data_IF_308560974287
#
_entry.id   IF_308560974287
#
_cell.length_a   1.000
_cell.length_b   1.000
_cell.length_c   1.000
_cell.angle_alpha   90.00
_cell.angle_beta   90.00
_cell.angle_gamma   90.00
#
_symmetry.space_group_name_H-M   'P 1'
#
loop_
_entity.id
_entity.type
_entity.pdbx_description
1 polymer ?
#
# COMPACT_ATOMS: atom_id res chain seq x y z
N UNK A 1 -4.25 -23.22 -24.33
CA UNK A 1 -3.83 -22.39 -23.17
C UNK A 1 -4.78 -22.95 -22.18
N UNK A 2 -4.11 -23.17 -20.75
CA UNK A 2 -5.20 -23.76 -20.21
C UNK A 2 -4.90 -22.79 -19.08
N UNK A 3 -6.18 -21.81 -18.73
CA UNK A 3 -5.80 -20.81 -17.71
C UNK A 3 -6.45 -21.98 -16.46
N UNK A 4 -5.58 -21.66 -14.97
CA UNK A 4 -4.79 -23.08 -14.18
C UNK A 4 -5.87 -22.20 -13.28
N UNK A 5 -5.90 -20.36 -13.02
CA UNK A 5 -6.42 -19.87 -11.65
C UNK A 5 -6.77 -18.21 -11.95
N UNK A 6 -7.39 -17.82 -11.39
CA UNK A 6 -7.85 -16.51 -11.06
C UNK A 6 -7.97 -16.05 -10.00
N UNK A 7 -7.52 -14.70 -9.91
CA UNK A 7 -7.87 -14.38 -8.54
C UNK A 7 -8.61 -12.50 -8.34
N UNK A 8 -9.35 -12.27 -7.39
CA UNK A 8 -9.56 -10.74 -7.47
C UNK A 8 -9.74 -10.51 -5.80
N UNK A 9 -9.57 -9.32 -5.68
CA UNK A 9 -9.69 -8.47 -4.35
C UNK A 9 -9.81 -7.55 -4.38
N UNK A 10 -10.68 -6.81 -3.51
CA UNK A 10 -11.40 -5.45 -3.51
C UNK A 10 -10.32 -4.95 -1.87
N UNK A 11 -9.75 -4.01 -1.79
CA UNK A 11 -9.20 -3.58 -0.26
C UNK A 11 -9.21 -2.29 -0.21
N UNK A 12 -10.66 -1.72 1.10
CA UNK A 12 -10.34 -0.56 2.02
C UNK A 12 -10.10 -0.03 3.05
N UNK A 13 -9.17 0.65 3.35
CA UNK A 13 -9.25 0.97 4.65
C UNK A 13 -9.75 2.26 4.83
N UNK A 14 -10.48 3.07 4.10
CA UNK A 14 -10.38 4.76 3.99
C UNK A 14 -11.15 5.03 5.59
N UNK A 15 -12.15 4.02 6.09
CA UNK A 15 -12.87 4.08 6.84
C UNK A 15 -12.42 3.58 8.21
N UNK A 16 -12.55 4.87 8.94
CA UNK A 16 -11.21 4.58 10.65
C UNK A 16 -12.16 5.28 11.99
N UNK A 17 -13.40 4.80 11.68
CA UNK A 17 -14.08 5.60 12.70
C UNK A 17 -14.59 6.95 12.45
N UNK A 18 -14.06 7.68 10.96
CA UNK A 18 -14.26 8.98 10.63
C UNK A 18 -12.86 9.72 10.64
N UNK A 19 -13.87 11.50 10.43
CA UNK A 19 -12.60 12.32 10.59
C UNK A 19 -12.52 12.79 11.71
N UNK A 20 -13.74 12.16 12.79
CA UNK A 20 -13.66 12.73 14.17
C UNK A 20 -12.42 12.93 14.98
N UNK A 21 -12.34 14.08 15.59
CA UNK A 21 -11.02 13.45 16.96
C UNK A 21 -11.00 12.41 17.93
N UNK A 22 -9.72 11.62 17.99
CA UNK A 22 -9.90 10.76 18.78
C UNK A 22 -10.46 10.69 20.60
N UNK A 23 -10.22 11.79 21.06
CA UNK A 23 -10.42 12.44 22.07
C UNK A 23 -10.80 13.98 22.18
N UNK A 24 -11.83 13.77 23.22
CA UNK A 24 -12.10 15.94 23.28
C UNK A 24 -10.89 16.38 23.79
N UNK A 25 -10.69 18.00 23.46
CA UNK A 25 -9.60 18.86 23.52
C UNK A 25 -10.03 19.91 24.38
N UNK A 26 -9.66 20.65 25.27
CA UNK A 26 -10.09 21.96 25.89
C UNK A 26 -10.97 23.02 24.53
N UNK A 27 -10.36 22.74 23.14
CA UNK A 27 -11.60 23.71 22.14
C UNK A 27 -12.41 22.62 21.60
N UNK A 28 -12.50 21.29 21.64
CA UNK A 28 -13.09 20.50 20.88
C UNK A 28 -13.66 19.59 22.04
N UNK A 29 -14.89 19.55 22.75
CA UNK A 29 -15.30 18.86 23.79
C UNK A 29 -16.37 18.09 23.27
N UNK A 30 -17.08 18.70 22.25
CA UNK A 30 -18.55 18.13 22.10
C UNK A 30 -18.50 17.76 20.26
N UNK A 31 -19.88 17.54 20.32
CA UNK A 31 -19.90 16.81 19.00
C UNK A 31 -20.18 17.67 17.52
N UNK A 32 -20.74 19.25 18.33
CA UNK A 32 -20.85 20.35 17.73
C UNK A 32 -20.25 21.53 17.21
N UNK A 33 -19.02 21.22 18.60
CA UNK A 33 -17.59 21.75 18.33
C UNK A 33 -16.53 20.35 17.49
N UNK A 34 -16.81 19.50 17.17
CA UNK A 34 -16.22 18.22 16.44
C UNK A 34 -16.78 18.06 15.13
N UNK A 35 -17.48 19.81 14.63
CA UNK A 35 -17.89 19.82 13.62
C UNK A 35 -19.05 18.77 13.16
N UNK A 36 -19.47 18.04 13.81
CA UNK A 36 -20.71 17.17 13.50
C UNK A 36 -20.17 15.81 13.54
N UNK A 37 -19.13 15.76 14.29
CA UNK A 37 -18.55 13.98 14.29
C UNK A 37 -18.41 13.94 15.28
N UNK A 38 -18.64 12.76 16.36
CA UNK A 38 -18.70 11.79 17.02
C UNK A 38 -16.77 11.95 17.76
N UNK A 39 -16.72 12.02 18.49
CA UNK A 39 -15.31 11.39 19.26
C UNK A 39 -15.35 10.10 19.13
N UNK A 40 -13.89 9.98 18.98
CA UNK A 40 -13.34 8.40 19.08
C UNK A 40 -13.12 7.95 17.65
N UNK A 41 -13.15 9.50 16.50
CA UNK A 41 -12.85 9.10 15.23
C UNK A 41 -10.68 8.61 14.71
N UNK A 42 -10.31 8.88 13.82
CA UNK A 42 -9.19 9.24 13.56
C UNK A 42 -8.54 8.24 14.05
N UNK A 43 -8.64 6.78 14.29
CA UNK A 43 -8.18 5.63 15.10
C UNK A 43 -7.20 5.47 14.21
N UNK A 44 -6.49 5.36 13.36
CA UNK A 44 -5.50 5.34 12.63
C UNK A 44 -4.73 4.08 13.16
N UNK A 45 -4.87 3.13 12.75
CA UNK A 45 -4.56 1.46 13.32
C UNK A 45 -3.38 1.05 13.14
N UNK A 46 -2.38 1.94 12.10
CA UNK A 46 -0.73 1.33 11.90
C UNK A 46 0.08 2.27 12.73
N UNK A 47 -0.35 3.31 12.95
CA UNK A 47 0.05 4.06 13.99
C UNK A 47 0.00 4.12 15.73
N UNK A 48 0.81 4.28 16.68
CA UNK A 48 0.39 4.40 17.96
C UNK A 48 1.34 4.74 18.44
N UNK A 49 0.64 5.82 19.50
CA UNK A 49 1.33 7.10 20.58
C UNK A 49 2.86 6.26 21.45
N UNK A 50 2.37 5.62 21.91
CA UNK A 50 3.43 4.56 22.73
C UNK A 50 4.53 3.43 21.70
N UNK A 51 3.71 3.30 21.02
CA UNK A 51 4.92 2.64 19.74
C UNK A 51 4.97 3.70 18.56
N UNK A 52 6.02 4.27 18.83
CA UNK A 52 6.17 5.37 17.70
C UNK A 52 6.48 4.79 16.35
N UNK A 53 7.36 4.15 16.69
CA UNK A 53 7.77 2.94 15.02
C UNK A 53 6.38 2.75 14.24
N UNK A 54 4.59 2.87 14.84
CA UNK A 54 3.89 1.99 14.34
C UNK A 54 3.99 0.58 14.13
N UNK A 55 3.35 -0.11 13.23
CA UNK A 55 3.03 -1.32 12.61
C UNK A 55 4.19 -1.67 11.50
N UNK A 56 5.42 -1.40 11.72
CA UNK A 56 6.58 -1.68 11.11
C UNK A 56 7.56 -2.59 11.82
N UNK A 57 8.31 -3.02 11.15
CA UNK A 57 10.06 -3.65 11.59
C UNK A 57 10.91 -2.94 10.34
N UNK A 58 12.00 -2.55 11.07
CA UNK A 58 13.30 -2.01 9.92
C UNK A 58 12.72 -1.04 8.96
N UNK A 59 11.54 0.13 9.62
CA UNK A 59 11.13 1.32 8.52
C UNK A 59 10.17 0.54 7.70
N UNK A 60 10.09 -0.95 7.51
CA UNK A 60 9.28 -1.72 6.66
C UNK A 60 7.73 -1.64 7.43
N UNK A 61 6.59 -1.62 6.57
CA UNK A 61 5.39 -2.04 7.18
C UNK A 61 5.03 -3.31 6.96
N UNK A 62 4.59 -4.19 8.37
CA UNK A 62 4.54 -5.24 8.47
C UNK A 62 3.43 -6.31 8.06
N UNK A 63 2.06 -5.35 7.18
CA UNK A 63 1.00 -5.40 7.06
C UNK A 63 0.23 -5.55 5.85
N UNK A 64 -0.50 -4.86 5.22
CA UNK A 64 -0.96 -4.32 4.02
C UNK A 64 0.31 -3.76 3.05
N UNK A 65 1.23 -4.14 1.83
CA UNK A 65 2.85 -4.02 1.18
C UNK A 65 1.64 -2.90 0.22
N UNK A 66 0.62 -2.42 0.35
CA UNK A 66 0.27 -1.23 -0.32
C UNK A 66 0.41 -0.05 0.37
N UNK A 67 0.41 0.38 2.00
CA UNK A 67 0.66 0.74 3.05
C UNK A 67 1.87 1.44 2.63
N UNK A 68 2.66 3.10 2.75
CA UNK A 68 3.68 3.61 2.69
C UNK A 68 4.15 4.35 4.17
N UNK A 69 5.20 3.88 4.73
CA UNK A 69 5.84 4.42 5.77
C UNK A 69 6.07 5.67 5.20
N UNK A 70 6.59 6.67 6.00
CA UNK A 70 7.21 8.26 5.65
C UNK A 70 8.74 7.84 5.34
N UNK A 71 9.39 6.79 5.97
CA UNK A 71 10.65 6.53 5.21
C UNK A 71 10.85 6.12 3.84
N UNK A 72 9.80 5.19 3.84
CA UNK A 72 9.77 4.46 2.19
C UNK A 72 9.49 5.67 1.30
N UNK A 73 8.26 6.94 1.73
CA UNK A 73 7.72 7.26 0.84
C UNK A 73 8.92 8.61 0.43
N UNK A 74 9.95 9.16 1.07
CA UNK A 74 10.92 9.92 0.83
C UNK A 74 11.69 9.71 -0.29
N UNK A 75 11.57 8.69 -0.73
CA UNK A 75 12.29 7.84 -1.96
C UNK A 75 11.99 8.48 -3.47
N UNK A 76 10.08 9.19 -3.29
CA UNK A 76 9.12 9.66 -4.50
C UNK A 76 8.55 10.50 -3.83
N UNK A 77 7.74 10.84 -3.06
CA UNK A 77 6.81 12.12 -2.95
C UNK A 77 8.32 13.03 -2.18
N UNK A 78 7.85 14.69 -2.26
CA UNK A 78 8.33 15.54 -1.81
C UNK A 78 8.53 15.24 -0.42
N UNK A 79 9.17 16.41 0.16
CA UNK A 79 9.08 16.66 2.20
C UNK A 79 8.11 17.43 2.00
N UNK A 80 7.27 16.74 3.25
CA UNK A 80 6.14 17.22 3.74
C UNK A 80 6.30 16.54 5.88
N UNK A 81 5.17 17.58 6.20
CA UNK A 81 4.98 16.79 7.42
C UNK A 81 4.98 15.58 7.70
N UNK A 82 5.35 14.84 8.72
CA UNK A 82 4.56 13.51 8.78
C UNK A 82 3.46 13.93 9.95
N UNK A 83 3.36 14.58 10.55
CA UNK A 83 2.35 14.51 11.51
C UNK A 83 2.24 13.72 12.68
N UNK A 84 3.67 13.11 13.34
CA UNK A 84 3.91 12.04 14.55
C UNK A 84 3.73 11.00 13.95
N UNK A 85 3.31 10.44 12.43
CA UNK A 85 2.81 9.37 12.05
C UNK A 85 3.92 8.62 11.11
N UNK A 86 4.47 7.31 11.38
CA UNK A 86 5.56 6.37 10.75
C UNK A 86 4.93 6.22 10.00
N UNK A 87 3.85 5.72 9.98
CA UNK A 87 2.91 4.91 8.55
C UNK A 87 2.07 6.02 7.97
N UNK A 88 2.51 6.90 6.65
CA UNK A 88 1.87 8.11 6.44
C UNK A 88 0.92 7.74 5.20
N UNK A 89 0.26 6.41 4.86
CA UNK A 89 -0.72 6.04 3.92
C UNK A 89 -1.10 4.81 4.36
N UNK A 90 -2.29 4.86 5.34
CA UNK A 90 -2.50 3.55 5.55
C UNK A 90 -4.52 3.76 5.28
N UNK A 91 -4.78 5.00 4.68
CA UNK A 91 -6.10 5.05 4.09
C UNK A 91 -6.47 5.16 2.45
N UNK A 92 -6.29 3.51 2.27
CA UNK A 92 -6.51 3.33 0.69
C UNK A 92 -8.21 2.48 -0.01
N UNK A 93 -8.13 2.60 -1.13
CA UNK A 93 -9.35 1.85 -1.84
C UNK A 93 -8.37 1.13 -3.42
N UNK A 94 -8.16 -0.51 -3.08
CA UNK A 94 -7.21 -0.57 -3.88
C UNK A 94 -8.01 -2.25 -4.52
N UNK A 95 -7.95 -2.53 -5.81
CA UNK A 95 -8.33 -3.45 -6.86
C UNK A 95 -7.54 -4.45 -7.20
N UNK A 96 -7.13 -5.64 -6.70
CA UNK A 96 -5.90 -6.54 -7.00
C UNK A 96 -6.76 -7.76 -8.28
N UNK A 97 -6.01 -8.10 -9.12
CA UNK A 97 -6.22 -9.38 -9.94
C UNK A 97 -5.05 -10.11 -9.90
N UNK A 98 -4.73 -10.98 -10.10
CA UNK A 98 -3.86 -12.50 -10.29
C UNK A 98 -4.77 -13.55 -11.25
N UNK A 99 -3.88 -13.79 -12.49
CA UNK A 99 -3.62 -14.82 -13.21
C UNK A 99 -2.90 -15.87 -13.12
N UNK A 100 -3.22 -17.06 -13.38
CA UNK A 100 -2.35 -17.99 -13.50
C UNK A 100 -2.81 -18.77 -15.13
N UNK A 101 -1.36 -18.69 -16.20
CA UNK A 101 -1.70 -19.55 -17.24
C UNK A 101 -0.95 -20.07 -17.40
N UNK A 102 -0.97 -21.63 -18.28
CA UNK A 102 -0.29 -22.94 -18.56
C UNK A 102 -0.53 -23.19 -19.79
N UNK A 103 0.00 -22.50 -20.73
CA UNK A 103 0.17 -22.94 -22.14
C UNK A 103 0.31 -24.26 -22.53
N UNK A 104 1.54 -25.37 -22.07
CA UNK A 104 2.17 -26.22 -21.70
C UNK A 104 2.45 -26.74 -20.57
N UNK A 105 2.46 -28.15 -19.99
CA UNK A 105 3.26 -28.57 -19.52
C UNK A 105 4.23 -28.28 -18.30
N UNK A 106 5.18 -27.51 -19.17
CA UNK A 106 6.37 -27.24 -19.14
C UNK A 106 6.81 -25.26 -18.61
N UNK A 107 5.38 -24.94 -18.93
CA UNK A 107 5.17 -23.64 -19.43
C UNK A 107 4.18 -22.50 -18.01
N UNK A 108 4.70 -22.09 -17.32
CA UNK A 108 3.67 -21.59 -16.59
C UNK A 108 3.80 -19.53 -16.52
N UNK A 109 3.01 -19.03 -16.76
CA UNK A 109 2.72 -17.51 -16.94
C UNK A 109 2.37 -17.25 -15.59
N UNK A 110 2.45 -16.13 -14.96
CA UNK A 110 1.74 -15.41 -13.86
C UNK A 110 1.58 -14.04 -14.50
N UNK A 111 0.38 -13.43 -13.72
CA UNK A 111 0.61 -11.86 -13.92
C UNK A 111 -0.70 -11.20 -13.00
N UNK A 112 -0.17 -10.44 -12.30
CA UNK A 112 -0.81 -9.84 -11.08
C UNK A 112 -0.87 -8.13 -11.79
N UNK A 113 -1.75 -7.73 -11.28
CA UNK A 113 -1.95 -6.36 -11.44
C UNK A 113 -2.74 -5.58 -10.20
N UNK A 114 -2.43 -4.56 -9.14
CA UNK A 114 -3.25 -3.75 -8.88
C UNK A 114 -3.00 -2.40 -9.25
N UNK A 115 -4.47 -1.74 -8.94
CA UNK A 115 -5.04 -0.39 -8.63
C UNK A 115 -5.23 0.34 -7.43
N UNK A 116 -4.44 1.67 -7.06
CA UNK A 116 -4.83 1.97 -5.84
C UNK A 116 -5.01 3.53 -5.90
N UNK A 117 -5.51 3.66 -5.04
CA UNK A 117 -6.06 5.23 -4.47
C UNK A 117 -5.66 5.52 -2.91
N UNK A 118 -4.96 6.28 -2.89
CA UNK A 118 -4.33 6.32 -1.77
C UNK A 118 -4.47 7.95 -0.98
N UNK A 119 -5.22 7.86 -0.08
CA UNK A 119 -5.99 9.29 0.82
C UNK A 119 -4.60 9.58 2.12
N UNK A 120 -3.53 9.48 2.30
CA UNK A 120 -2.71 8.96 3.56
C UNK A 120 -3.17 8.84 4.56
N UNK A 121 -3.32 9.68 5.88
CA UNK A 121 -3.84 9.71 7.10
C UNK A 121 -4.68 10.67 7.47
N UNK A 122 -5.67 10.58 8.10
CA UNK A 122 -6.19 11.70 8.46
C UNK A 122 -5.63 13.11 9.50
N UNK A 123 -4.32 12.64 9.85
CA UNK A 123 -3.69 13.27 10.58
C UNK A 123 -2.92 14.61 9.39
N UNK A 124 -2.29 13.62 8.41
CA UNK A 124 -1.63 14.35 7.37
C UNK A 124 -2.98 15.33 6.75
N UNK A 125 -4.21 15.03 6.66
CA UNK A 125 -5.21 15.81 5.87
C UNK A 125 -5.65 17.11 6.96
N UNK A 126 -5.66 16.98 8.49
CA UNK A 126 -5.71 18.22 9.02
C UNK A 126 -4.90 18.80 10.23
N UNK A 127 -3.59 18.81 9.41
CA UNK A 127 -2.62 18.86 10.40
C UNK A 127 -2.35 18.49 11.50
N UNK A 128 -2.56 17.52 11.60
CA UNK A 128 -2.53 16.87 13.54
C UNK A 128 -3.66 15.72 13.82
N UNK A 129 -3.26 14.86 14.82
CA UNK A 129 -4.16 13.52 15.15
C UNK A 129 -5.42 14.31 15.90
N UNK A 130 -4.86 15.82 16.02
CA UNK A 130 -5.59 16.26 17.31
C UNK A 130 -6.26 17.87 16.85
N UNK A 131 -6.00 18.31 15.70
CA UNK A 131 -6.16 19.39 14.69
C UNK A 131 -7.32 19.25 13.90
N UNK A 132 -7.77 20.76 13.43
CA UNK A 132 -8.94 20.60 12.49
C UNK A 132 -8.32 21.93 11.27
N UNK A 133 -7.21 22.22 11.05
CA UNK A 133 -6.57 22.31 10.22
C UNK A 133 -6.36 22.47 8.90
N UNK A 134 -5.44 22.22 8.20
CA UNK A 134 -5.53 21.98 6.56
C UNK A 134 -6.52 22.09 5.57
N UNK A 135 -6.83 21.03 5.55
CA UNK A 135 -8.56 21.11 4.63
C UNK A 135 -9.26 21.84 4.85
N UNK A 136 -9.71 22.10 6.38
CA UNK A 136 -11.00 22.79 6.70
C UNK A 136 -10.54 24.22 6.69
N UNK A 137 -9.54 24.44 6.75
CA UNK A 137 -8.92 25.91 6.24
C UNK A 137 -8.47 26.50 5.62
N UNK A 138 -8.01 25.88 4.72
CA UNK A 138 -7.62 25.70 3.51
C UNK A 138 -8.11 24.67 2.55
N UNK A 139 -8.78 25.10 1.68
CA UNK A 139 -9.59 24.16 0.65
C UNK A 139 -8.08 23.35 0.00
N UNK A 140 -7.09 23.90 -0.69
CA UNK A 140 -6.37 23.90 -1.46
C UNK A 140 -4.76 23.92 -0.68
N UNK A 141 -5.69 23.30 0.44
CA UNK A 141 -3.97 22.46 1.36
C UNK A 141 -3.16 22.04 1.06
N UNK A 142 -1.53 21.98 1.19
CA UNK A 142 -0.85 21.16 0.66
C UNK A 142 -0.34 20.15 0.97
N UNK A 143 -1.24 19.24 0.53
CA UNK A 143 -1.50 17.60 1.51
C UNK A 143 -0.88 16.61 -0.06
N UNK A 144 0.09 16.17 -0.18
CA UNK A 144 1.05 15.06 -0.66
C UNK A 144 -0.11 13.99 -1.09
N UNK A 145 -1.54 13.73 -0.38
CA UNK A 145 -2.61 12.62 -0.70
C UNK A 145 -3.67 13.63 -0.58
N UNK A 146 -3.88 14.65 -1.17
CA UNK A 146 -5.10 15.35 -1.28
C UNK A 146 -5.48 14.91 -2.73
N UNK A 147 -7.21 14.77 -2.28
CA UNK A 147 -7.50 13.83 -3.50
C UNK A 147 -7.45 12.26 -3.95
N UNK A 148 -6.59 12.10 -3.35
CA UNK A 148 -6.06 10.59 -3.24
C UNK A 148 -5.25 10.08 -4.48
N UNK A 149 -3.81 9.95 -4.05
CA UNK A 149 -3.08 9.68 -5.71
C UNK A 149 -3.23 8.15 -6.11
N UNK A 150 -3.69 8.05 -7.09
CA UNK A 150 -3.63 7.09 -7.90
C UNK A 150 -2.56 6.03 -8.41
N UNK A 151 -2.52 4.71 -8.03
CA UNK A 151 -1.01 3.98 -8.81
C UNK A 151 -1.04 2.87 -9.06
N UNK A 152 -0.69 2.30 -10.59
CA UNK A 152 -0.64 1.30 -11.06
C UNK A 152 0.39 0.10 -10.61
N UNK A 153 0.16 -0.86 -10.28
CA UNK A 153 1.01 -1.92 -10.27
C UNK A 153 0.93 -3.12 -10.79
N UNK A 154 1.93 -3.81 -11.61
CA UNK A 154 1.92 -5.01 -12.62
C UNK A 154 3.45 -5.82 -12.57
N UNK A 155 3.07 -7.08 -12.78
CA UNK A 155 4.00 -7.67 -12.71
C UNK A 155 3.41 -9.52 -13.25
N UNK A 156 4.35 -9.36 -14.06
CA UNK A 156 4.60 -11.01 -14.88
C UNK A 156 5.74 -12.01 -14.86
N UNK A 157 5.03 -12.91 -14.29
CA UNK A 157 6.46 -13.86 -14.55
C UNK A 157 6.30 -14.98 -15.34
N UNK A 158 7.28 -15.70 -15.84
CA UNK A 158 7.37 -16.62 -16.18
C UNK A 158 8.31 -18.02 -15.95
N UNK A 159 7.80 -18.99 -16.30
CA UNK A 159 8.49 -20.31 -15.24
C UNK A 159 8.51 -20.94 -16.30
N UNK A 160 9.88 -21.98 -17.05
CA UNK A 160 9.55 -23.00 -17.76
C UNK A 160 10.93 -24.65 -17.57
N UNK A 161 10.07 -25.31 -17.41
CA UNK A 161 10.95 -26.28 -16.82
C UNK A 161 11.47 -26.90 -17.82
N UNK A 162 12.82 -26.88 -16.93
CA UNK A 162 13.76 -27.46 -17.93
C UNK A 162 14.84 -28.82 -17.73
N UNK A 163 16.10 -29.00 -18.24
CA UNK A 163 16.99 -29.74 -17.67
C UNK A 163 18.18 -29.38 -18.58
N UNK A 164 19.00 -29.34 -16.60
CA UNK A 164 20.91 -28.51 -17.00
C UNK A 164 21.62 -29.72 -16.15
N UNK A 165 22.62 -29.93 -16.82
CA UNK A 165 23.27 -30.92 -16.37
C UNK A 165 22.52 -32.19 -15.58
N UNK A 166 21.53 -32.91 -16.60
CA UNK A 166 20.83 -34.10 -15.92
C UNK A 166 20.24 -33.69 -14.80
N UNK A 167 20.02 -32.43 -14.27
CA UNK A 167 18.88 -32.07 -13.36
C UNK A 167 18.21 -31.45 -13.98
N UNK A 168 16.62 -31.74 -13.20
CA UNK A 168 15.62 -30.48 -13.02
C UNK A 168 15.59 -29.33 -12.82
N UNK A 169 15.68 -28.75 -13.81
CA UNK A 169 15.68 -26.54 -13.14
C UNK A 169 14.36 -26.28 -13.49
N UNK A 170 14.00 -25.13 -12.89
CA UNK A 170 12.70 -23.76 -13.07
C UNK A 170 13.92 -22.65 -14.11
N UNK A 171 13.85 -22.27 -15.11
CA UNK A 171 14.32 -21.20 -15.57
C UNK A 171 12.85 -20.21 -15.16
N UNK A 172 13.23 -19.21 -14.43
CA UNK A 172 12.34 -17.79 -14.00
C UNK A 172 12.53 -16.52 -14.72
N UNK A 173 11.57 -15.61 -15.14
CA UNK A 173 11.95 -14.71 -15.28
C UNK A 173 10.88 -13.95 -14.80
N UNK A 174 11.03 -12.57 -14.07
CA UNK A 174 9.67 -11.56 -13.89
C UNK A 174 10.07 -10.45 -14.02
N UNK A 175 9.02 -9.54 -14.71
CA UNK A 175 9.17 -7.96 -15.06
C UNK A 175 8.17 -7.46 -14.14
N UNK A 176 8.08 -5.98 -14.00
CA UNK A 176 7.44 -5.54 -12.84
C UNK A 176 7.19 -3.52 -13.45
N UNK A 177 6.45 -3.53 -13.94
CA UNK A 177 5.62 -2.03 -14.40
C UNK A 177 5.14 -1.40 -12.92
N UNK A 178 5.61 -0.20 -12.95
CA UNK A 178 4.32 0.49 -11.72
C UNK A 178 4.53 2.17 -12.24
N UNK A 179 3.23 2.43 -13.14
CA UNK A 179 2.90 4.20 -12.77
C UNK A 179 2.04 4.97 -12.11
N UNK A 180 2.10 5.61 -11.99
CA UNK A 180 1.11 6.53 -11.65
C UNK A 180 1.13 8.20 -10.49
N UNK A 181 0.63 8.37 -10.03
CA UNK A 181 1.03 9.92 -9.34
C UNK A 181 2.33 9.66 -7.93
N UNK A 182 2.25 8.29 -7.84
CA UNK A 182 3.23 8.04 -6.47
C UNK A 182 4.70 8.13 -6.98
N UNK A 183 4.75 7.45 -8.04
CA UNK A 183 6.21 7.32 -8.86
C UNK A 183 5.86 5.99 -10.18
N UNK A 184 7.00 6.45 -11.02
CA UNK A 184 7.14 5.32 -12.12
C UNK A 184 8.64 4.22 -11.67
N UNK A 185 8.24 3.15 -11.99
CA UNK A 185 9.31 2.61 -11.90
C UNK A 185 9.04 1.21 -12.88
N UNK A 186 10.61 0.42 -12.86
CA UNK A 186 10.57 -0.90 -13.60
C UNK A 186 11.41 -1.81 -12.84
N UNK A 187 11.49 -3.13 -12.93
CA UNK A 187 12.37 -4.15 -12.94
C UNK A 187 12.06 -5.26 -13.36
N UNK A 188 13.35 -6.24 -13.27
CA UNK A 188 12.84 -7.45 -13.99
C UNK A 188 13.75 -8.30 -12.86
N UNK A 189 13.81 -9.34 -12.84
CA UNK A 189 14.73 -10.63 -12.06
C UNK A 189 14.70 -11.98 -13.23
N UNK A 190 16.18 -12.29 -13.18
CA UNK A 190 16.09 -13.72 -13.70
C UNK A 190 16.66 -15.00 -12.78
N UNK A 191 15.98 -15.71 -12.60
CA UNK A 191 16.80 -17.21 -11.48
C UNK A 191 16.53 -17.97 -12.32
N UNK A 192 17.44 -19.32 -11.61
CA UNK A 192 17.56 -20.50 -11.77
C UNK A 192 17.11 -21.45 -10.78
N UNK A 193 16.03 -22.41 -10.68
CA UNK A 193 15.98 -22.90 -9.60
C UNK A 193 16.02 -24.48 -10.06
N UNK A 194 17.01 -25.09 -8.89
CA UNK A 194 17.18 -26.60 -9.38
C UNK A 194 16.51 -27.11 -8.45
N UNK A 195 15.78 -28.13 -8.60
CA UNK A 195 14.74 -29.36 -8.23
C UNK A 195 15.40 -30.30 -7.54
N UNK A 196 16.25 -30.75 -6.48
CA UNK A 196 16.78 -31.71 -5.76
C UNK A 196 15.91 -32.62 -5.27
N UNK A 197 15.83 -33.87 -5.32
CA UNK A 197 14.86 -35.00 -5.28
C UNK A 197 15.10 -35.00 -4.11
N UNK A 198 14.58 -34.79 -2.88
CA UNK A 198 14.70 -35.89 -1.53
C UNK A 198 15.02 -37.25 -1.67
N UNK A 199 15.26 -37.62 -1.01
CA UNK A 199 15.87 -39.23 -1.39
C UNK A 199 14.91 -39.83 0.24
#
# INVERSE_FOLDING_TARGET
SKISALYFEWIRSVSQSGPGLPDGTDEYQTREDNYGYEIGGRDDYYNNWLYQSGWTYQKRIMSNPLFLTYDWSRNFLPTFPNYNNQVINNRIKAYHFGIILEPSDKLSLKGMFTYSVNYGTYAGLYEGRFAWEGIKTDPDFDYVFLGGKKQFYSLIEIVRESTLFKQPVNFKGMFALDFGELYNNTGMELAVEFVLKSY
#
